data_IF_551371326122
#
_entry.id   IF_551371326122
#
_cell.length_a   1.000
_cell.length_b   1.000
_cell.length_c   1.000
_cell.angle_alpha   90.00
_cell.angle_beta   90.00
_cell.angle_gamma   90.00
#
_symmetry.space_group_name_H-M   'P 1'
#
loop_
_entity.id
_entity.type
_entity.pdbx_description
1 polymer ?
#
# COMPACT_ATOMS: atom_id res chain seq x y z
N UNK A 1 23.51 18.77 -17.71
CA UNK A 1 22.07 19.59 -17.55
C UNK A 1 20.94 19.04 -17.21
N UNK A 2 20.45 19.01 -15.76
CA UNK A 2 19.83 18.05 -14.71
C UNK A 2 18.29 18.15 -16.19
N UNK A 3 17.85 17.26 -15.97
CA UNK A 3 16.94 16.45 -16.48
C UNK A 3 15.58 17.00 -15.10
N UNK A 4 14.87 18.06 -15.91
CA UNK A 4 13.57 17.88 -14.55
C UNK A 4 13.19 17.00 -14.65
N UNK A 5 12.68 16.30 -13.44
CA UNK A 5 12.14 14.99 -12.58
C UNK A 5 10.58 14.93 -13.51
N UNK A 6 10.45 14.18 -14.41
CA UNK A 6 9.36 14.23 -15.30
C UNK A 6 8.31 13.84 -14.37
N UNK A 7 7.00 14.99 -14.53
CA UNK A 7 5.72 14.78 -13.37
C UNK A 7 5.33 13.27 -14.06
N UNK A 8 5.14 12.22 -13.01
CA UNK A 8 4.34 10.94 -13.09
C UNK A 8 3.15 11.34 -12.55
N UNK A 9 1.93 11.47 -13.81
CA UNK A 9 0.59 11.66 -12.93
C UNK A 9 0.22 10.62 -12.17
N UNK A 10 -0.62 10.42 -11.37
CA UNK A 10 -0.85 9.60 -10.31
C UNK A 10 -2.67 9.35 -10.51
N UNK A 11 -3.58 9.08 -11.91
CA UNK A 11 -4.38 8.94 -12.36
C UNK A 11 -5.32 7.71 -11.31
N UNK A 12 -5.00 6.88 -10.82
CA UNK A 12 -5.18 5.67 -10.26
C UNK A 12 -5.05 5.25 -9.08
N UNK A 13 -5.98 4.67 -8.25
CA UNK A 13 -5.48 4.57 -6.74
C UNK A 13 -6.50 3.22 -5.81
N UNK A 14 -5.74 2.31 -5.54
CA UNK A 14 -6.18 0.73 -5.33
C UNK A 14 -5.91 0.76 -4.08
N UNK A 15 -6.66 0.35 -3.56
CA UNK A 15 -6.15 -0.04 -2.32
C UNK A 15 -7.24 -1.88 -1.74
N UNK A 16 -5.94 -2.15 -0.81
CA UNK A 16 -5.74 -3.84 -0.43
C UNK A 16 -6.09 -3.73 0.81
N UNK A 17 -6.50 -4.99 1.77
CA UNK A 17 -6.66 -4.91 3.06
C UNK A 17 -5.06 -5.42 3.65
N UNK A 18 -4.62 -4.90 4.69
CA UNK A 18 -3.38 -5.48 5.22
C UNK A 18 -3.44 -7.09 5.38
N UNK A 19 -4.54 -7.39 5.95
CA UNK A 19 -5.06 -8.90 6.57
C UNK A 19 -5.07 -9.80 5.51
N UNK A 20 -5.00 -9.18 4.02
CA UNK A 20 -5.59 -10.08 3.26
C UNK A 20 -3.91 -10.00 1.91
N UNK A 21 -2.88 -10.23 2.34
CA UNK A 21 -1.51 -10.08 1.62
C UNK A 21 -1.62 -10.37 -0.09
N UNK A 22 -2.54 -11.73 -0.58
CA UNK A 22 -3.01 -12.56 -1.39
C UNK A 22 -3.34 -11.25 -2.43
N UNK A 23 -3.76 -9.97 -1.90
CA UNK A 23 -4.54 -9.21 -3.04
C UNK A 23 -3.74 -8.21 -3.37
N UNK A 24 -2.53 -8.03 -2.71
CA UNK A 24 -1.13 -6.98 -3.28
C UNK A 24 -1.29 -7.09 -4.72
N UNK A 25 -0.40 -8.79 -4.82
CA UNK A 25 -0.17 -9.22 -5.81
C UNK A 25 -0.56 -9.11 -7.26
N UNK A 26 -2.27 -8.93 -6.66
CA UNK A 26 -3.31 -9.05 -7.90
C UNK A 26 -3.57 -7.37 -8.09
N UNK A 27 -3.53 -6.50 -7.47
CA UNK A 27 -3.77 -5.29 -7.45
C UNK A 27 -2.35 -4.56 -8.13
N UNK A 28 -1.33 -4.97 -7.69
CA UNK A 28 -0.06 -4.90 -8.93
C UNK A 28 -0.27 -5.09 -10.39
N UNK A 29 -0.62 -6.09 -10.49
CA UNK A 29 -1.12 -6.41 -11.94
C UNK A 29 -2.07 -5.65 -12.81
N UNK A 30 -3.27 -4.50 -12.00
CA UNK A 30 -4.22 -4.02 -12.55
C UNK A 30 -3.57 -2.89 -13.21
N UNK A 31 -2.36 -2.17 -13.38
CA UNK A 31 -1.65 -1.61 -14.01
C UNK A 31 -2.04 0.16 -13.43
N UNK A 32 -2.57 0.26 -11.73
CA UNK A 32 -2.81 0.82 -11.16
C UNK A 32 -1.68 1.74 -11.04
N UNK A 33 -1.74 3.10 -11.01
CA UNK A 33 -0.47 4.01 -10.53
C UNK A 33 0.04 4.10 -9.10
N UNK A 34 -0.87 3.68 -7.77
CA UNK A 34 -0.74 3.54 -6.76
C UNK A 34 -1.30 2.73 -6.63
N UNK A 35 -0.66 1.36 -5.41
CA UNK A 35 -1.32 0.54 -4.90
C UNK A 35 -0.71 1.08 -3.13
N UNK A 36 -2.24 0.65 -2.57
CA UNK A 36 -2.10 1.04 -0.75
C UNK A 36 -2.56 0.03 0.01
N UNK A 37 -1.86 -0.69 0.28
CA UNK A 37 -2.32 -1.23 2.35
C UNK A 37 -2.85 -0.36 2.62
N UNK A 38 -4.24 -1.08 3.26
CA UNK A 38 -5.37 -0.52 4.17
C UNK A 38 -5.35 -1.44 5.73
N UNK A 39 -4.80 -0.43 6.51
CA UNK A 39 -4.93 -0.89 7.51
C UNK A 39 -5.82 -0.39 8.68
N UNK A 40 -6.62 0.80 7.84
CA UNK A 40 -7.42 1.30 8.65
C UNK A 40 -8.73 0.81 8.64
N UNK A 41 -9.39 1.49 7.61
CA UNK A 41 -11.20 0.68 7.49
C UNK A 41 -11.76 -0.28 7.29
N UNK A 42 -10.53 -1.18 6.39
CA UNK A 42 -10.67 -2.68 5.51
C UNK A 42 -10.55 -3.11 7.08
N UNK A 43 -9.78 -3.25 7.57
CA UNK A 43 -9.65 -3.76 8.83
C UNK A 43 -10.36 -3.99 9.93
N UNK A 44 -11.03 -4.90 10.29
CA UNK A 44 -11.80 -4.90 11.67
C UNK A 44 -10.82 -4.92 12.97
N UNK A 45 -11.30 -4.39 14.16
CA UNK A 45 -10.37 -3.87 15.52
C UNK A 45 -9.65 -4.94 15.65
N UNK A 46 -9.86 -6.48 16.34
CA UNK A 46 -9.18 -7.41 16.18
C UNK A 46 -8.52 -8.13 15.65
N UNK A 47 -8.25 -7.21 13.93
CA UNK A 47 -7.61 -7.91 12.95
C UNK A 47 -6.34 -7.06 12.76
N UNK A 48 -6.25 -5.95 13.51
CA UNK A 48 -5.33 -4.40 13.57
C UNK A 48 -3.66 -5.12 13.48
N UNK A 49 -3.86 -5.68 14.39
CA UNK A 49 -2.00 -6.75 15.02
C UNK A 49 -1.52 -7.72 13.90
N UNK A 50 -2.51 -8.30 13.23
CA UNK A 50 -2.06 -9.65 12.44
C UNK A 50 -2.37 -8.63 11.19
N UNK A 51 -2.74 -7.86 10.76
CA UNK A 51 -2.93 -7.07 9.56
C UNK A 51 -1.14 -6.60 9.27
N UNK A 52 -0.95 -6.05 10.60
CA UNK A 52 0.24 -4.78 10.12
C UNK A 52 1.30 -5.87 10.26
N UNK A 53 1.09 -7.25 10.99
CA UNK A 53 2.45 -8.39 10.88
C UNK A 53 2.47 -9.02 9.35
N UNK A 54 1.09 -8.98 8.99
CA UNK A 54 1.30 -9.65 7.23
C UNK A 54 2.09 -8.15 6.30
N UNK A 55 1.64 -7.39 6.80
CA UNK A 55 1.69 -6.24 5.84
C UNK A 55 3.37 -5.69 5.52
N UNK A 56 3.98 -6.24 7.23
CA UNK A 56 5.25 -5.84 7.32
C UNK A 56 6.19 -7.62 6.52
N UNK A 57 5.82 -8.71 6.45
CA UNK A 57 6.18 -9.62 6.06
C UNK A 57 6.09 -9.50 4.49
N UNK A 58 4.60 -8.85 3.79
CA UNK A 58 4.95 -8.68 2.53
C UNK A 58 5.73 -7.48 2.02
N UNK A 59 5.97 -6.19 2.82
CA UNK A 59 7.21 -5.74 2.28
C UNK A 59 8.52 -6.30 2.19
N UNK A 60 8.78 -7.11 3.47
CA UNK A 60 9.98 -7.74 3.55
C UNK A 60 10.40 -8.42 2.49
N UNK A 61 9.90 -9.09 1.35
CA UNK A 61 9.73 -10.28 0.60
C UNK A 61 9.07 -9.99 -0.53
N UNK A 62 8.17 -8.91 -1.02
CA UNK A 62 8.20 -7.96 -2.01
C UNK A 62 9.20 -7.24 -2.98
N UNK A 63 9.38 -7.53 -4.06
CA UNK A 63 9.79 -6.81 -5.35
C UNK A 63 9.05 -6.04 -6.26
N UNK A 64 8.93 -4.74 -6.25
CA UNK A 64 8.36 -4.37 -7.31
C UNK A 64 9.20 -4.40 -8.66
N UNK A 65 8.47 -5.17 -9.46
CA UNK A 65 9.19 -5.30 -10.68
C UNK A 65 9.02 -3.91 -11.56
N UNK A 66 10.73 -3.24 -11.74
CA UNK A 66 10.89 -2.20 -12.27
C UNK A 66 9.85 -1.84 -13.67
N UNK A 67 9.67 -2.99 -14.51
CA UNK A 67 8.22 -2.58 -15.71
C UNK A 67 7.02 -2.20 -15.03
N UNK A 68 6.98 -2.16 -13.96
CA UNK A 68 5.38 -1.69 -13.40
C UNK A 68 5.31 -0.30 -13.33
N UNK A 69 4.33 0.22 -14.04
CA UNK A 69 3.61 1.73 -13.72
C UNK A 69 3.98 1.88 -12.08
N UNK A 70 3.26 1.26 -11.57
CA UNK A 70 2.93 1.09 -9.99
C UNK A 70 4.28 1.47 -9.30
N UNK A 71 4.57 3.28 -9.65
CA UNK A 71 5.20 3.66 -8.72
C UNK A 71 5.68 3.85 -7.18
N UNK A 72 4.72 3.38 -6.69
CA UNK A 72 4.40 3.57 -5.15
C UNK A 72 3.49 2.40 -4.53
N UNK A 73 4.45 1.75 -3.68
CA UNK A 73 3.30 1.43 -2.60
C UNK A 73 3.22 1.96 -1.43
N UNK A 74 2.00 2.07 -0.94
CA UNK A 74 1.77 3.21 0.29
C UNK A 74 1.19 2.15 1.44
N UNK A 75 0.84 2.66 2.56
CA UNK A 75 0.52 2.32 3.61
C UNK A 75 -0.78 3.24 3.93
N UNK A 76 -2.06 3.19 4.04
CA UNK A 76 -2.69 3.35 5.16
C UNK A 76 -2.92 3.31 6.41
N UNK A 77 -2.46 4.13 7.10
CA UNK A 77 -2.79 3.62 8.30
C UNK A 77 -3.58 4.46 9.26
N UNK A 78 -4.39 3.90 10.53
CA UNK A 78 -5.16 4.73 11.24
C UNK A 78 -4.33 5.98 11.40
N UNK A 79 -5.50 7.15 11.35
CA UNK A 79 -5.49 8.30 11.65
C UNK A 79 -4.37 7.98 13.43
N UNK A 80 -3.80 8.86 14.03
CA UNK A 80 -3.63 9.06 15.20
C UNK A 80 -4.82 9.42 16.26
N UNK A 81 -5.51 8.00 16.88
CA UNK A 81 -6.57 8.88 17.52
C UNK A 81 -5.85 9.31 18.93
N UNK A 82 -6.28 10.16 19.14
CA UNK A 82 -5.57 11.01 19.99
C UNK A 82 -6.33 10.95 21.59
N UNK A 83 -5.65 9.79 22.29
CA UNK A 83 -5.49 9.11 23.34
C UNK A 83 -4.42 9.37 24.50
N UNK A 84 -4.66 10.94 25.28
CA UNK A 84 -3.95 11.50 25.79
C UNK A 84 -4.22 12.74 25.55
N UNK A 85 -5.15 13.58 26.58
CA UNK A 85 -5.14 13.78 27.99
C UNK A 85 -6.80 14.01 28.44
#
# INVERSE_FOLDING_TARGET
MSEAAAVQPRRSLIFTPGNRPDMFPKALRTGADIVTIDLEDAIAPQHKNEARDKTLALFATCRIPAALNASCASIRCAAPTASRI
#
